data_IF_981145969809
#
_entry.id   IF_981145969809
#
_cell.length_a   1.000
_cell.length_b   1.000
_cell.length_c   1.000
_cell.angle_alpha   90.00
_cell.angle_beta   90.00
_cell.angle_gamma   90.00
#
_symmetry.space_group_name_H-M   'P 1'
#
loop_
_entity.id
_entity.type
_entity.pdbx_description
1 polymer ?
#
# COMPACT_ATOMS: atom_id res chain seq x y z
N UNK A 1 12.17 15.69 -15.59
CA UNK A 1 11.29 14.75 -15.31
C UNK A 1 11.21 13.82 -15.64
N UNK A 2 11.53 12.43 -14.91
CA UNK A 2 11.36 11.42 -15.44
C UNK A 2 10.29 10.79 -16.05
N UNK A 3 10.06 9.64 -16.79
CA UNK A 3 9.25 9.03 -17.02
C UNK A 3 8.63 7.98 -15.65
N UNK A 4 7.73 8.50 -15.00
CA UNK A 4 7.11 7.62 -14.25
C UNK A 4 6.54 6.06 -15.12
N UNK A 5 7.27 5.29 -13.87
CA UNK A 5 5.88 3.85 -14.51
C UNK A 5 5.02 4.50 -14.49
N UNK A 6 4.07 3.27 -15.51
CA UNK A 6 2.60 3.23 -15.96
C UNK A 6 2.26 3.02 -14.40
N UNK A 7 2.83 2.07 -13.90
CA UNK A 7 1.64 1.50 -12.88
C UNK A 7 3.20 1.68 -11.49
N UNK A 8 2.84 0.99 -10.88
CA UNK A 8 3.14 1.28 -9.00
C UNK A 8 4.05 -0.06 -9.31
N UNK A 9 5.41 -0.11 -8.27
CA UNK A 9 6.14 -1.44 -8.24
C UNK A 9 5.44 -2.66 -7.49
N UNK A 10 4.65 -2.48 -6.94
CA UNK A 10 3.46 -3.84 -6.78
C UNK A 10 2.95 -3.97 -7.65
N UNK A 11 2.41 -3.30 -9.09
CA UNK A 11 2.20 -4.14 -9.68
C UNK A 11 2.69 -4.51 -10.92
N UNK A 12 3.91 -5.12 -10.60
CA UNK A 12 4.93 -4.86 -11.31
C UNK A 12 4.73 -6.83 -12.22
N UNK A 13 4.25 -7.49 -11.50
CA UNK A 13 3.62 -8.81 -11.81
C UNK A 13 2.38 -9.03 -13.14
N UNK A 14 1.97 -7.75 -13.12
CA UNK A 14 1.13 -7.10 -14.27
C UNK A 14 1.85 -6.80 -15.57
N UNK A 15 3.16 -6.38 -15.90
CA UNK A 15 4.21 -6.63 -16.33
C UNK A 15 4.71 -7.92 -17.19
N UNK A 16 5.25 -8.23 -15.96
CA UNK A 16 5.36 -9.62 -16.78
C UNK A 16 4.60 -10.92 -16.71
N UNK A 17 3.36 -10.82 -16.63
CA UNK A 17 2.20 -11.62 -17.00
C UNK A 17 1.80 -11.42 -17.98
N UNK A 18 1.33 -9.72 -18.35
CA UNK A 18 0.89 -9.51 -19.87
C UNK A 18 1.14 -8.12 -20.09
N UNK A 19 2.18 -7.83 -20.74
CA UNK A 19 2.47 -6.43 -20.76
C UNK A 19 1.23 -5.49 -21.45
N UNK A 20 0.81 -6.25 -22.18
CA UNK A 20 -0.36 -4.79 -22.94
C UNK A 20 -1.48 -4.38 -22.04
N UNK A 21 -1.39 -5.63 -20.86
CA UNK A 21 -2.64 -5.57 -19.49
C UNK A 21 -2.57 -4.48 -19.25
N UNK A 22 -1.25 -4.29 -18.86
CA UNK A 22 -1.22 -2.65 -17.80
C UNK A 22 -1.18 -1.49 -18.45
N UNK A 23 -1.73 -1.32 -19.89
CA UNK A 23 -1.97 -0.10 -20.53
C UNK A 23 -3.25 -0.13 -20.57
N UNK A 24 -3.74 -1.20 -20.89
CA UNK A 24 -5.80 -1.57 -20.72
C UNK A 24 -5.95 -0.90 -19.64
N UNK A 25 -5.28 -1.13 -18.33
CA UNK A 25 -5.89 -0.96 -16.96
C UNK A 25 -6.13 0.62 -16.74
N UNK A 26 -4.99 1.18 -17.91
CA UNK A 26 -5.57 2.92 -17.77
C UNK A 26 -6.94 3.46 -18.16
N UNK A 27 -7.68 2.57 -18.94
CA UNK A 27 -9.34 2.92 -19.56
C UNK A 27 -9.72 2.52 -18.39
N UNK A 28 -9.58 1.67 -17.58
CA UNK A 28 -10.43 1.81 -16.32
C UNK A 28 -10.30 2.42 -15.09
N UNK A 29 -10.76 3.37 -14.24
CA UNK A 29 -10.99 3.97 -13.32
C UNK A 29 -10.78 3.15 -12.33
N UNK A 30 -9.93 3.51 -11.12
CA UNK A 30 -10.05 2.80 -9.73
C UNK A 30 -11.37 2.90 -8.98
N UNK A 31 -11.83 2.15 -9.19
CA UNK A 31 -13.19 2.30 -7.96
C UNK A 31 -12.35 3.08 -6.34
N UNK A 32 -13.30 3.38 -6.28
CA UNK A 32 -13.05 4.26 -4.93
C UNK A 32 -13.08 3.44 -3.55
N UNK A 33 -11.97 2.90 -3.45
CA UNK A 33 -11.66 2.19 -2.07
C UNK A 33 -11.09 1.02 -2.51
N UNK A 34 -11.17 0.67 -3.81
CA UNK A 34 -10.36 -0.57 -3.90
C UNK A 34 -10.98 -1.96 -3.29
N UNK A 35 -10.37 -3.25 -3.22
CA UNK A 35 -10.97 -4.24 -2.92
C UNK A 35 -10.53 -4.02 -0.45
N UNK A 36 -11.16 -4.87 -0.54
CA UNK A 36 -10.92 -4.97 1.43
C UNK A 36 -9.37 -5.39 1.86
N UNK A 37 -9.16 -6.06 1.06
CA UNK A 37 -7.60 -6.16 1.16
C UNK A 37 -6.50 -5.08 0.51
N UNK A 38 -7.15 -4.57 -0.36
CA UNK A 38 -6.13 -3.08 -0.42
C UNK A 38 -6.34 -2.24 0.10
N UNK A 39 -7.70 -2.12 1.25
CA UNK A 39 -7.68 -1.39 2.19
C UNK A 39 -6.97 -1.48 3.53
N UNK A 40 -6.99 -2.80 3.49
CA UNK A 40 -6.24 -3.70 4.91
C UNK A 40 -5.02 -3.70 4.64
N UNK A 41 -4.21 -3.62 3.42
CA UNK A 41 -2.81 -3.66 3.26
C UNK A 41 -2.41 -1.63 3.18
N UNK A 42 -3.32 -0.78 2.81
CA UNK A 42 -3.01 0.18 3.15
C UNK A 42 -3.14 0.55 4.32
N UNK A 43 -3.73 0.17 5.17
CA UNK A 43 -3.90 0.05 6.70
C UNK A 43 -2.53 0.24 7.61
N UNK A 44 -2.08 -1.24 6.83
CA UNK A 44 -0.95 -2.02 7.30
C UNK A 44 0.21 -1.21 7.37
N UNK A 45 0.21 -0.52 5.87
CA UNK A 45 1.32 -0.14 5.51
C UNK A 45 1.38 1.90 6.30
N UNK A 46 0.34 1.98 6.60
CA UNK A 46 0.23 3.52 7.31
C UNK A 46 0.28 3.15 8.85
N UNK A 47 0.12 1.76 9.01
CA UNK A 47 0.68 1.66 10.84
C UNK A 47 2.15 1.25 10.55
N UNK A 48 2.67 0.78 10.12
CA UNK A 48 4.26 0.14 9.82
C UNK A 48 5.57 1.98 9.66
N UNK A 49 4.18 2.59 8.39
CA UNK A 49 5.13 3.88 8.32
C UNK A 49 5.25 4.94 9.81
N UNK A 50 4.31 4.60 10.66
CA UNK A 50 4.38 5.64 11.79
C UNK A 50 4.92 5.06 12.83
N UNK A 51 5.22 3.71 12.86
CA UNK A 51 6.21 2.52 14.35
C UNK A 51 7.67 3.25 13.45
N UNK A 52 8.16 3.19 11.87
CA UNK A 52 9.65 3.89 11.49
C UNK A 52 9.77 4.92 11.61
N UNK A 53 8.85 5.92 11.67
CA UNK A 53 8.96 7.52 12.18
C UNK A 53 9.19 7.20 13.71
N UNK A 54 8.32 6.65 14.37
CA UNK A 54 8.64 6.42 15.91
C UNK A 54 10.27 6.36 16.26
N UNK A 55 10.49 4.79 15.88
CA UNK A 55 11.84 4.28 16.09
C UNK A 55 12.85 5.40 15.55
N UNK A 56 12.65 5.88 14.10
CA UNK A 56 14.02 6.95 13.94
C UNK A 56 13.18 8.85 14.98
N UNK A 57 12.64 8.69 16.38
CA UNK A 57 12.23 9.93 16.79
C UNK A 57 11.77 11.03 15.84
N UNK A 58 11.28 10.65 14.63
CA UNK A 58 10.32 11.80 14.10
C UNK A 58 8.50 11.95 14.52
N UNK A 59 8.26 12.99 14.49
CA UNK A 59 6.91 12.99 14.85
C UNK A 59 5.97 12.41 13.72
N UNK A 60 5.17 11.96 14.24
CA UNK A 60 3.47 10.91 13.78
C UNK A 60 2.97 10.97 14.46
N UNK A 61 1.41 11.25 13.63
CA UNK A 61 0.28 10.60 14.08
C UNK A 61 -0.09 9.39 14.16
N UNK A 62 -0.72 8.25 15.05
CA UNK A 62 -1.06 6.86 14.86
C UNK A 62 -1.66 7.06 13.69
N UNK A 63 -2.08 5.99 12.65
CA UNK A 63 -3.52 6.03 11.77
C UNK A 63 -4.71 5.54 12.79
N UNK A 64 -5.49 5.52 12.33
CA UNK A 64 -7.03 4.46 12.60
C UNK A 64 -7.41 4.19 11.91
N UNK A 65 -7.62 3.09 11.60
CA UNK A 65 -8.40 2.57 10.47
C UNK A 65 -9.36 0.68 11.47
N UNK A 66 -10.51 0.96 10.77
CA UNK A 66 -11.10 -0.43 11.12
C UNK A 66 -10.66 -1.82 10.93
N UNK A 67 -9.55 -2.13 10.11
CA UNK A 67 -8.57 -3.04 10.10
C UNK A 67 -7.37 -3.19 11.22
N UNK A 68 -7.11 -2.62 12.00
CA UNK A 68 -6.73 -2.75 13.19
C UNK A 68 -6.86 -3.59 13.97
N UNK A 69 -6.43 -4.65 14.10
CA UNK A 69 -6.65 -5.67 14.92
C UNK A 69 -5.27 -6.16 15.59
N UNK A 70 -5.04 -6.73 16.48
CA UNK A 70 -4.52 -7.46 17.10
C UNK A 70 -3.26 -8.27 16.41
N UNK A 71 -3.50 -8.97 15.87
CA UNK A 71 -2.18 -9.52 14.56
C UNK A 71 -1.95 -8.64 13.80
N UNK A 72 -2.56 -7.64 13.63
CA UNK A 72 -1.78 -6.90 12.47
C UNK A 72 -0.15 -6.31 13.16
N UNK A 73 -0.94 -5.65 15.15
CA UNK A 73 0.03 -5.10 15.35
C UNK A 73 1.13 -5.52 16.28
N UNK A 74 0.86 -7.30 16.20
CA UNK A 74 2.35 -8.10 16.86
C UNK A 74 2.94 -8.05 15.47
N UNK A 75 2.65 -8.41 14.41
CA UNK A 75 2.73 -8.56 12.50
C UNK A 75 4.25 -7.24 12.49
N UNK A 76 3.65 -6.42 12.77
CA UNK A 76 4.27 -4.91 12.82
C UNK A 76 5.06 -4.53 14.09
N UNK A 77 5.31 -5.35 15.03
CA UNK A 77 5.87 -4.98 16.39
C UNK A 77 7.34 -5.81 16.17
N UNK A 78 7.27 -6.95 15.59
CA UNK A 78 8.64 -8.00 15.31
C UNK A 78 10.25 -6.65 14.37
N UNK A 79 10.33 -5.75 14.21
CA UNK A 79 10.70 -4.82 13.99
C UNK A 79 11.04 -3.51 14.34
#
# INVERSE_FOLDING_TARGET
>A
MGKHALLSASSSKRWLSCTPSARLEEQFQEESGGSVYAEEGTAAHALAEHKLKKALKRRSRRPVSDYHCDEMEESMSST
#
